data_IF_533385683031
#
_entry.id   IF_533385683031
#
_cell.length_a   1.000
_cell.length_b   1.000
_cell.length_c   1.000
_cell.angle_alpha   90.00
_cell.angle_beta   90.00
_cell.angle_gamma   90.00
#
_symmetry.space_group_name_H-M   'P 1'
#
loop_
_entity.id
_entity.type
_entity.pdbx_description
1 polymer ?
#
# COMPACT_ATOMS: atom_id res chain seq x y z
N UNK A 1 -15.15 -11.15 -18.65
CA UNK A 1 -15.10 -9.84 -17.73
C UNK A 1 -15.34 -10.53 -16.67
N UNK A 2 -13.85 -10.66 -15.74
CA UNK A 2 -14.20 -10.82 -14.40
C UNK A 2 -14.11 -9.43 -13.64
N UNK A 3 -14.71 -9.79 -12.15
CA UNK A 3 -14.34 -9.00 -11.16
C UNK A 3 -13.49 -8.80 -10.37
N UNK A 4 -12.75 -8.30 -9.65
CA UNK A 4 -11.98 -8.15 -8.70
C UNK A 4 -12.13 -7.41 -7.67
N UNK A 5 -13.06 -7.73 -6.46
CA UNK A 5 -13.03 -6.53 -5.27
C UNK A 5 -11.58 -6.72 -4.75
N UNK A 6 -11.11 -5.78 -4.27
CA UNK A 6 -10.29 -5.50 -3.46
C UNK A 6 -10.38 -4.96 -1.66
N UNK A 7 -10.04 -5.48 -0.89
CA UNK A 7 -9.88 -5.44 -0.16
C UNK A 7 -8.30 -4.76 1.21
N UNK A 8 -8.42 -3.60 2.14
CA UNK A 8 -7.19 -3.76 2.65
C UNK A 8 -7.22 -3.34 4.28
N UNK A 9 -6.75 -4.51 5.11
CA UNK A 9 -6.59 -4.00 6.66
C UNK A 9 -4.53 -3.33 6.74
N UNK A 10 -4.99 -2.27 7.61
CA UNK A 10 -4.40 -1.75 7.43
C UNK A 10 -4.36 -0.96 9.29
N UNK A 11 -2.84 -0.59 9.69
CA UNK A 11 -2.71 -0.07 11.05
C UNK A 11 -3.18 1.31 11.58
N UNK A 12 -3.02 2.35 10.56
CA UNK A 12 -3.27 3.57 10.78
C UNK A 12 -4.67 4.18 9.67
N UNK A 13 -5.06 5.63 10.15
CA UNK A 13 -6.30 5.91 8.87
C UNK A 13 -5.37 6.71 8.15
N UNK A 14 -3.94 7.11 8.42
CA UNK A 14 -3.35 7.60 6.84
C UNK A 14 -2.99 6.29 5.84
N UNK A 15 -2.83 5.52 6.58
CA UNK A 15 -2.33 4.03 5.60
C UNK A 15 -3.33 4.00 4.35
N UNK A 16 -4.89 3.91 5.32
CA UNK A 16 -5.88 3.60 4.27
C UNK A 16 -5.84 5.14 3.15
N UNK A 17 -5.75 6.06 3.17
CA UNK A 17 -5.82 7.41 2.50
C UNK A 17 -4.67 7.27 1.14
N UNK A 18 -3.28 6.98 1.72
CA UNK A 18 -2.13 6.69 0.75
C UNK A 18 -2.61 5.39 -0.17
N UNK A 19 -2.60 3.85 0.63
CA UNK A 19 -2.84 2.31 0.16
C UNK A 19 -3.86 2.45 -0.95
N UNK A 20 -4.96 3.34 -0.50
CA UNK A 20 -6.28 2.81 -1.28
C UNK A 20 -6.31 2.57 -2.68
N UNK A 21 -5.84 4.11 -3.19
CA UNK A 21 -5.68 4.64 -4.55
C UNK A 21 -3.97 4.25 -5.41
N UNK A 22 -3.48 3.97 -4.09
CA UNK A 22 -1.80 3.02 -4.74
C UNK A 22 -2.17 1.84 -5.23
N UNK A 23 -2.84 0.80 -4.23
CA UNK A 23 -3.08 -0.27 -4.13
C UNK A 23 -3.75 -0.95 -6.02
N UNK A 24 -5.04 0.09 -5.69
CA UNK A 24 -5.88 -0.12 -7.13
C UNK A 24 -5.31 0.30 -8.08
N UNK A 25 -4.40 1.62 -8.33
CA UNK A 25 -4.04 1.61 -9.77
C UNK A 25 -2.51 0.85 -9.91
N UNK A 26 -2.12 0.36 -8.90
CA UNK A 26 -1.07 -1.30 -9.19
C UNK A 26 -1.35 -2.33 -9.72
N UNK A 27 -3.07 -2.54 -8.67
CA UNK A 27 -3.76 -3.51 -9.74
C UNK A 27 -3.98 -3.58 -10.70
N UNK A 28 -4.33 -2.28 -11.13
CA UNK A 28 -4.81 -1.85 -12.69
C UNK A 28 -3.95 -2.11 -14.01
N UNK A 29 -3.16 -1.73 -13.03
CA UNK A 29 -1.98 -1.32 -14.27
C UNK A 29 -1.11 -3.13 -14.72
N UNK A 30 -1.02 -3.61 -13.61
CA UNK A 30 -0.64 -5.29 -13.86
C UNK A 30 -1.95 -6.36 -14.38
N UNK A 31 -3.15 -6.07 -14.24
CA UNK A 31 -4.01 -6.86 -14.76
C UNK A 31 -4.06 -6.06 -16.02
N UNK A 32 -4.08 -4.63 -16.36
CA UNK A 32 -4.10 -4.35 -17.83
C UNK A 32 -2.30 -5.03 -18.82
N UNK A 33 -1.50 -5.24 -18.42
CA UNK A 33 -0.15 -5.63 -18.41
C UNK A 33 -0.16 -7.19 -19.09
N UNK A 34 -0.82 -7.97 -17.62
CA UNK A 34 -0.58 -9.20 -17.55
C UNK A 34 -2.05 -10.14 -17.85
N UNK A 35 -2.94 -9.63 -17.84
CA UNK A 35 -4.30 -10.66 -17.54
C UNK A 35 -4.83 -10.77 -18.98
N UNK A 36 -5.26 -11.74 -18.77
CA UNK A 36 -5.97 -12.69 -20.39
C UNK A 36 -7.43 -12.49 -20.20
N UNK A 37 -7.57 -11.40 -19.47
CA UNK A 37 -9.30 -10.91 -20.25
C UNK A 37 -9.02 -9.79 -19.38
N UNK A 38 -10.39 -9.07 -19.22
CA UNK A 38 -11.13 -7.99 -19.02
C UNK A 38 -10.87 -7.56 -17.64
N UNK A 39 -10.29 -7.14 -16.39
CA UNK A 39 -10.63 -7.30 -15.34
C UNK A 39 -10.97 -6.08 -14.88
N UNK A 40 -12.30 -6.01 -14.44
CA UNK A 40 -12.81 -4.98 -13.51
C UNK A 40 -12.73 -4.60 -11.75
N UNK A 41 -11.71 -3.50 -11.85
CA UNK A 41 -11.33 -3.45 -10.30
C UNK A 41 -12.19 -2.19 -9.73
N UNK A 42 -12.25 -2.49 -8.38
CA UNK A 42 -13.37 -2.12 -7.34
C UNK A 42 -12.18 -0.98 -6.70
N UNK A 43 -13.04 -0.01 -5.82
CA UNK A 43 -12.26 0.54 -5.07
C UNK A 43 -11.73 -0.33 -3.86
N UNK A 44 -10.96 -0.60 -2.89
CA UNK A 44 -9.70 -0.91 -2.22
C UNK A 44 -11.05 -0.59 -0.71
N UNK A 45 -11.36 -1.62 -0.43
CA UNK A 45 -12.76 -1.41 0.65
C UNK A 45 -11.73 -1.81 1.95
N UNK A 46 -11.70 -0.56 2.72
CA UNK A 46 -11.30 -0.32 4.25
C UNK A 46 -11.74 -1.64 5.09
N UNK A 47 -10.76 -2.78 5.55
CA UNK A 47 -11.29 -3.17 6.42
C UNK A 47 -10.77 -2.84 8.04
N UNK A 48 -11.41 -2.46 8.93
CA UNK A 48 -11.19 -2.33 10.58
C UNK A 48 -11.59 -2.86 11.13
N UNK A 49 -10.78 -3.68 12.31
CA UNK A 49 -10.58 -4.18 13.70
C UNK A 49 -12.10 -3.41 14.00
N UNK A 50 -12.93 -4.93 14.72
CA UNK A 50 -14.10 -4.57 15.22
C UNK A 50 -13.77 -4.13 16.79
N UNK A 51 -14.50 -3.89 17.73
CA UNK A 51 -14.89 -3.24 18.95
C UNK A 51 -14.20 -4.14 19.83
N UNK A 52 -14.72 -5.49 19.18
CA UNK A 52 -15.15 -6.96 19.86
C UNK A 52 -13.76 -7.85 19.92
N UNK A 53 -12.89 -8.00 18.49
CA UNK A 53 -11.78 -8.23 17.90
C UNK A 53 -10.54 -7.57 18.72
N UNK A 54 -10.70 -6.39 19.30
CA UNK A 54 -9.67 -5.70 19.71
C UNK A 54 -9.18 -6.05 20.29
N UNK A 55 -9.11 -6.70 21.56
CA UNK A 55 -8.32 -7.60 22.36
C UNK A 55 -7.52 -8.98 22.05
N UNK A 56 -8.23 -9.32 20.73
CA UNK A 56 -7.57 -10.70 19.65
C UNK A 56 -6.05 -10.67 19.97
N UNK A 57 -5.51 -10.79 19.01
CA UNK A 57 -4.43 -11.17 18.47
C UNK A 57 -4.53 -10.59 16.98
N UNK A 58 -3.39 -10.27 16.07
CA UNK A 58 -3.81 -9.68 14.77
C UNK A 58 -4.41 -10.44 14.36
N UNK A 59 -4.02 -11.55 13.71
CA UNK A 59 -4.36 -11.95 12.82
C UNK A 59 -5.78 -13.16 12.90
N UNK A 60 -6.15 -12.95 14.00
CA UNK A 60 -7.25 -13.28 14.67
C UNK A 60 -8.49 -11.54 14.64
N UNK A 61 -7.78 -10.52 14.73
CA UNK A 61 -8.60 -9.27 14.19
C UNK A 61 -9.14 -9.36 12.84
N UNK A 62 -8.15 -9.85 11.95
CA UNK A 62 -7.55 -9.78 10.54
C UNK A 62 -8.59 -10.48 9.93
N UNK A 63 -9.08 -11.77 10.42
CA UNK A 63 -10.33 -12.65 10.03
C UNK A 63 -11.37 -12.26 10.68
N UNK A 64 -11.76 -11.57 11.51
CA UNK A 64 -12.96 -11.08 12.17
C UNK A 64 -13.09 -10.07 11.05
N UNK A 65 -12.37 -9.10 10.65
CA UNK A 65 -12.85 -8.27 9.38
C UNK A 65 -12.89 -8.59 8.27
N UNK A 66 -12.41 -9.75 7.33
CA UNK A 66 -12.22 -10.28 6.79
C UNK A 66 -13.99 -11.18 6.74
N UNK A 67 -14.00 -11.99 7.91
CA UNK A 67 -15.55 -12.53 7.96
C UNK A 67 -17.13 -11.30 7.83
N UNK A 68 -16.66 -10.73 8.49
CA UNK A 68 -17.76 -9.45 8.33
C UNK A 68 -17.68 -8.99 7.03
N UNK A 69 -16.89 -8.97 6.24
CA UNK A 69 -16.92 -8.30 4.95
C UNK A 69 -16.91 -9.65 3.27
N UNK A 70 -17.47 -10.93 3.90
CA UNK A 70 -17.18 -12.09 2.98
C UNK A 70 -18.36 -11.54 1.52
N UNK A 71 -17.66 -12.07 1.00
CA UNK A 71 -18.33 -11.83 -0.65
C UNK A 71 -18.01 -10.18 -0.91
N UNK A 72 -17.48 -9.24 -0.59
CA UNK A 72 -17.47 -8.11 -0.90
C UNK A 72 -16.23 -7.94 -1.44
N UNK A 73 -15.11 -8.73 -1.24
CA UNK A 73 -14.16 -9.00 -2.38
C UNK A 73 -13.37 -10.39 -2.21
N UNK A 74 -11.99 -10.29 -3.41
CA UNK A 74 -11.38 -11.84 -3.30
C UNK A 74 -9.58 -11.50 -3.57
N UNK A 75 -9.50 -10.01 -2.94
CA UNK A 75 -8.16 -9.75 -2.85
C UNK A 75 -8.24 -8.84 -1.47
N UNK A 76 -7.37 -9.58 -0.72
CA UNK A 76 -6.56 -8.77 0.62
C UNK A 76 -5.28 -8.11 1.31
N UNK A 77 -5.12 -6.88 0.63
CA UNK A 77 -4.00 -6.01 0.90
C UNK A 77 -4.17 -6.31 2.34
N UNK A 78 -2.54 -6.67 3.16
CA UNK A 78 -2.63 -6.71 4.70
C UNK A 78 -1.39 -6.07 4.74
N UNK A 79 -1.35 -4.79 5.16
CA UNK A 79 -0.16 -3.62 5.79
C UNK A 79 0.14 -3.85 6.98
N UNK A 80 1.38 -3.34 6.89
CA UNK A 80 2.08 -3.60 8.77
C UNK A 80 3.59 -2.69 8.30
N UNK A 81 3.79 -1.55 8.72
CA UNK A 81 4.81 -1.06 8.64
C UNK A 81 6.30 -1.75 9.23
N UNK A 82 7.28 -1.93 8.50
CA UNK A 82 8.33 -2.48 8.35
C UNK A 82 9.37 -1.91 9.71
N UNK A 83 9.32 -1.04 10.18
CA UNK A 83 10.23 -0.31 11.06
C UNK A 83 11.58 -0.59 10.90
N UNK A 84 11.98 -0.85 9.49
CA UNK A 84 13.61 -1.02 8.86
C UNK A 84 13.77 -2.20 9.44
N UNK A 85 13.11 -3.08 9.75
CA UNK A 85 12.80 -4.65 9.31
C UNK A 85 11.56 -5.61 8.68
N UNK A 86 10.93 -5.38 7.60
CA UNK A 86 10.30 -6.07 7.26
C UNK A 86 10.18 -7.35 6.96
N UNK A 87 11.27 -8.09 7.39
CA UNK A 87 11.29 -9.39 7.50
C UNK A 87 10.73 -9.64 8.44
N UNK A 88 10.70 -9.48 9.87
CA UNK A 88 10.51 -9.45 10.86
C UNK A 88 8.76 -8.74 11.03
N UNK A 89 8.03 -7.84 10.13
CA UNK A 89 7.27 -7.81 10.22
C UNK A 89 6.26 -8.57 9.40
N UNK A 90 7.00 -8.86 8.29
CA UNK A 90 5.98 -9.52 7.54
C UNK A 90 6.16 -11.47 8.44
N UNK A 91 6.97 -11.41 9.27
CA UNK A 91 7.39 -13.06 9.73
C UNK A 91 5.99 -12.60 11.08
N UNK A 92 5.77 -12.00 11.71
CA UNK A 92 4.71 -12.07 13.13
C UNK A 92 3.82 -10.76 12.69
N UNK A 93 3.52 -9.96 11.37
CA UNK A 93 2.56 -9.11 11.61
C UNK A 93 1.32 -9.07 10.36
N UNK A 94 1.75 -10.14 9.45
CA UNK A 94 1.43 -10.52 7.98
C UNK A 94 0.94 -11.77 7.97
N UNK A 95 2.16 -12.26 8.30
CA UNK A 95 2.23 -14.36 7.79
C UNK A 95 1.49 -15.20 8.58
N UNK A 96 1.24 -14.61 10.23
CA UNK A 96 -0.04 -15.54 10.41
C UNK A 96 -1.27 -15.59 9.92
N UNK A 97 -1.84 -14.36 9.80
CA UNK A 97 -2.78 -14.11 8.94
C UNK A 97 -3.20 -14.88 7.60
N UNK A 98 -2.22 -14.53 6.74
CA UNK A 98 -2.34 -15.32 5.68
C UNK A 98 -1.71 -16.47 5.76
N UNK A 99 -1.14 -17.36 6.39
CA UNK A 99 -1.30 -18.77 6.87
C UNK A 99 -2.85 -19.40 7.07
N UNK A 100 -3.03 -18.54 7.96
CA UNK A 100 -4.76 -19.21 9.07
C UNK A 100 -5.83 -18.63 7.59
N UNK A 101 -5.34 -18.08 7.10
CA UNK A 101 -6.53 -17.74 5.55
C UNK A 101 -6.49 -18.86 4.33
N UNK A 102 -5.30 -19.19 4.09
CA UNK A 102 -4.88 -20.69 3.27
C UNK A 102 -5.60 -21.68 4.40
N UNK A 103 -5.26 -21.94 5.50
CA UNK A 103 -5.14 -23.19 6.19
C UNK A 103 -6.86 -23.63 6.27
N UNK A 104 -7.67 -22.55 6.55
CA UNK A 104 -8.70 -22.31 6.84
C UNK A 104 -9.95 -22.41 5.57
N UNK A 105 -9.43 -22.42 4.49
CA UNK A 105 -10.38 -22.48 3.39
C UNK A 105 -11.02 -21.14 3.47
N UNK A 106 -10.79 -19.84 3.90
CA UNK A 106 -11.56 -18.62 4.23
C UNK A 106 -11.88 -18.84 2.86
N UNK A 107 -13.02 -17.56 2.77
CA UNK A 107 -14.06 -17.61 2.01
C UNK A 107 -13.71 -18.52 0.72
N UNK A 108 -13.90 -19.92 -0.05
CA UNK A 108 -12.95 -20.22 -1.10
C UNK A 108 -12.30 -19.31 -2.20
N UNK A 109 -11.29 -18.81 -2.45
CA UNK A 109 -10.71 -17.85 -3.39
C UNK A 109 -10.57 -16.72 -2.76
N UNK A 110 -10.21 -16.17 -1.66
CA UNK A 110 -9.73 -15.33 -1.38
C UNK A 110 -8.20 -15.24 -1.83
N UNK A 111 -7.11 -14.37 -1.94
CA UNK A 111 -5.67 -13.96 -2.38
C UNK A 111 -5.71 -13.31 -0.79
N UNK A 112 -4.23 -13.04 -0.48
CA UNK A 112 -3.98 -12.50 0.21
C UNK A 112 -2.00 -12.14 0.21
N UNK A 113 -2.43 -10.46 0.18
CA UNK A 113 -0.62 -10.05 -0.66
C UNK A 113 -1.06 -8.76 1.00
N UNK A 114 1.03 -9.42 1.26
CA UNK A 114 1.73 -8.53 2.27
C UNK A 114 2.32 -7.06 1.68
N UNK A 115 2.03 -6.31 2.23
CA UNK A 115 2.17 -4.71 1.70
C UNK A 115 2.79 -3.91 3.00
N UNK A 116 4.73 -4.20 2.88
CA UNK A 116 5.35 -4.00 3.35
C UNK A 116 6.47 -2.88 3.15
N UNK A 117 6.50 -1.74 3.33
CA UNK A 117 7.45 -0.65 2.86
C UNK A 117 8.77 -1.52 4.06
N UNK A 118 9.82 -0.78 4.09
CA UNK A 118 11.22 -1.17 4.87
C UNK A 118 10.86 -0.08 6.08
N UNK A 119 10.15 1.08 6.29
CA UNK A 119 10.04 1.70 7.45
C UNK A 119 8.16 1.91 7.40
N UNK A 120 8.02 2.76 6.61
CA UNK A 120 6.89 3.52 6.76
C UNK A 120 6.18 3.52 5.35
N UNK A 121 4.55 3.93 5.22
CA UNK A 121 4.33 4.09 3.82
C UNK A 121 4.88 5.31 2.91
N UNK A 122 5.08 6.36 3.95
CA UNK A 122 6.04 7.57 3.52
C UNK A 122 7.43 7.67 2.95
N UNK A 123 7.70 6.32 3.02
CA UNK A 123 8.87 6.39 2.29
C UNK A 123 8.42 5.95 0.77
N UNK A 124 7.18 5.55 0.42
CA UNK A 124 7.21 5.12 -0.90
C UNK A 124 6.18 7.08 -1.62
N UNK A 125 5.70 7.18 -0.89
CA UNK A 125 5.20 8.88 -1.15
C UNK A 125 6.43 9.69 -1.63
N UNK A 126 7.49 9.35 -0.65
CA UNK A 126 8.94 10.15 -1.17
C UNK A 126 9.55 10.00 -2.39
N UNK A 127 9.32 8.91 -3.34
CA UNK A 127 9.90 8.85 -4.13
C UNK A 127 9.66 9.60 -5.17
N UNK A 128 8.55 9.93 -5.40
CA UNK A 128 8.60 10.72 -6.91
C UNK A 128 8.05 12.18 -6.36
N UNK A 129 8.97 13.56 -6.62
CA UNK A 129 8.65 14.91 -6.17
C UNK A 129 7.75 15.04 -7.42
N UNK A 130 7.50 14.52 -8.56
CA UNK A 130 6.04 15.42 -9.24
C UNK A 130 5.22 15.34 -8.31
N UNK A 131 5.02 14.23 -7.72
CA UNK A 131 3.44 13.96 -7.31
C UNK A 131 3.24 14.70 -6.45
N UNK A 132 4.88 14.75 -5.63
CA UNK A 132 4.85 16.36 -4.36
C UNK A 132 4.53 17.35 -4.45
N UNK A 133 5.26 17.68 -5.63
CA UNK A 133 5.28 19.33 -6.16
C UNK A 133 3.79 19.79 -6.87
N UNK A 134 3.12 18.74 -7.32
CA UNK A 134 1.87 18.92 -7.63
C UNK A 134 0.63 19.08 -6.56
N UNK A 135 0.71 17.89 -5.35
CA UNK A 135 0.18 18.13 -4.51
C UNK A 135 -0.12 18.85 -3.46
N UNK A 136 1.78 19.24 -2.94
CA UNK A 136 1.79 20.81 -2.38
C UNK A 136 1.50 21.88 -3.09
N UNK A 137 1.47 22.01 -4.43
CA UNK A 137 1.15 23.64 -5.16
C UNK A 137 2.47 23.71 -5.08
N UNK A 138 3.58 23.30 -5.45
CA UNK A 138 5.04 24.43 -5.26
C UNK A 138 5.84 24.01 -6.71
N UNK A 139 6.63 24.95 -6.91
CA UNK A 139 7.69 24.61 -8.18
C UNK A 139 9.02 24.61 -7.88
N UNK A 140 9.13 23.79 -5.98
CA UNK A 140 10.48 23.53 -5.55
C UNK A 140 11.01 22.54 -6.06
N UNK A 141 12.18 22.32 -6.57
CA UNK A 141 12.91 21.21 -7.01
C UNK A 141 13.25 19.70 -5.96
N UNK A 142 13.33 18.89 -6.13
CA UNK A 142 13.81 17.71 -5.32
C UNK A 142 14.93 17.83 -4.05
N UNK A 143 15.81 18.50 -4.65
CA UNK A 143 16.95 19.27 -3.49
C UNK A 143 16.43 20.24 -2.65
N UNK A 144 15.56 21.11 -3.31
CA UNK A 144 14.87 21.86 -2.27
C UNK A 144 13.82 21.28 -1.49
N UNK A 145 13.11 20.25 -1.96
CA UNK A 145 12.04 19.47 -0.82
C UNK A 145 12.99 18.60 -0.10
N UNK A 146 14.19 18.70 -0.01
CA UNK A 146 14.83 17.41 0.41
C UNK A 146 14.82 15.53 0.30
N UNK A 147 14.66 15.82 -1.04
CA UNK A 147 13.92 13.99 -1.46
C UNK A 147 15.36 13.14 -1.49
N UNK A 148 15.43 12.29 -1.97
CA UNK A 148 17.03 11.84 -1.89
C UNK A 148 16.70 11.62 -4.00
N UNK A 149 18.17 11.57 -4.05
CA UNK A 149 18.45 11.79 -5.83
C UNK A 149 18.20 10.58 -6.22
N UNK A 150 17.56 9.66 -5.62
CA UNK A 150 17.36 8.21 -6.42
C UNK A 150 16.33 7.73 -5.67
N UNK A 151 15.05 6.51 -6.42
CA UNK A 151 14.04 6.61 -6.17
C UNK A 151 14.22 5.42 -4.48
N UNK A 152 15.08 4.57 -4.63
CA UNK A 152 15.45 3.35 -3.46
C UNK A 152 16.14 3.78 -2.49
N UNK A 153 16.70 4.99 -2.67
CA UNK A 153 17.37 6.13 -1.01
C UNK A 153 15.91 6.18 -0.26
N UNK A 154 15.15 6.15 -0.46
CA UNK A 154 13.94 6.94 0.51
C UNK A 154 13.72 5.63 1.60
N UNK A 155 14.22 4.23 1.09
CA UNK A 155 14.36 3.30 2.09
C UNK A 155 14.94 3.26 3.56
N UNK A 156 16.28 3.78 2.87
CA UNK A 156 17.18 4.80 3.98
C UNK A 156 17.14 5.85 4.83
N UNK A 157 15.70 6.41 4.49
CA UNK A 157 15.17 7.40 5.13
C UNK A 157 14.91 7.18 7.18
N UNK A 158 15.72 7.39 8.10
CA UNK A 158 15.18 6.92 8.97
C UNK A 158 13.67 7.26 9.94
N UNK A 159 13.09 8.13 9.43
CA UNK A 159 11.97 8.62 9.75
C UNK A 159 11.03 9.55 8.52
N UNK A 160 10.71 8.74 7.55
CA UNK A 160 9.80 9.15 6.62
C UNK A 160 9.17 9.98 6.86
N UNK A 161 7.78 9.86 7.35
CA UNK A 161 6.86 10.46 8.21
C UNK A 161 7.33 12.24 8.23
N UNK A 162 8.84 12.14 9.33
CA UNK A 162 9.41 13.60 9.25
C UNK A 162 9.53 14.15 8.16
N UNK A 163 10.00 13.08 7.00
CA UNK A 163 10.72 14.00 5.93
C UNK A 163 9.67 14.56 4.96
N UNK A 164 8.82 13.47 4.68
CA UNK A 164 7.41 13.82 4.26
C UNK A 164 6.97 15.23 4.95
N UNK A 165 6.34 15.47 5.64
CA UNK A 165 6.14 16.41 6.76
C UNK A 165 7.24 17.94 6.54
N UNK A 166 8.44 17.33 6.50
CA UNK A 166 9.54 18.41 6.07
C UNK A 166 9.33 18.96 4.75
N UNK A 167 9.11 18.02 3.85
CA UNK A 167 9.08 18.65 2.50
C UNK A 167 7.34 19.21 2.25
N UNK A 168 6.59 19.17 2.56
CA UNK A 168 5.42 19.79 2.84
C UNK A 168 5.99 20.90 3.52
N UNK A 169 6.13 21.19 4.78
CA UNK A 169 6.29 22.26 5.36
C UNK A 169 7.48 23.50 4.54
N UNK A 170 8.19 23.26 3.98
CA UNK A 170 9.12 23.46 2.92
C UNK A 170 8.24 24.30 1.88
N UNK A 171 7.66 23.52 1.06
CA UNK A 171 6.42 23.60 0.15
C UNK A 171 5.06 24.55 -0.14
N UNK A 172 5.38 24.75 1.28
CA UNK A 172 3.85 25.19 1.84
C UNK A 172 4.06 26.93 2.48
N UNK A 173 5.47 27.13 2.64
CA UNK A 173 5.94 27.82 3.76
C UNK A 173 5.33 28.61 4.72
N UNK A 174 5.89 29.63 4.98
CA UNK A 174 5.45 29.94 6.65
C UNK A 174 4.70 30.43 7.47
N UNK A 175 3.47 31.28 6.19
CA UNK A 175 2.52 31.91 6.06
C UNK A 175 1.05 30.54 6.77
N UNK A 176 1.27 29.50 5.86
CA UNK A 176 0.34 28.78 6.02
C UNK A 176 0.85 27.27 7.05
N UNK A 177 1.68 27.29 7.99
CA UNK A 177 2.30 26.43 8.64
C UNK A 177 1.10 25.53 10.16
N UNK A 178 0.60 26.47 10.13
CA UNK A 178 -0.76 26.09 11.08
C UNK A 178 -1.80 25.11 10.74
N UNK A 179 -1.92 25.21 9.72
CA UNK A 179 -3.74 24.51 8.55
C UNK A 179 -3.03 23.16 7.73
N UNK A 180 -1.96 22.70 7.71
CA UNK A 180 -1.65 21.45 6.32
C UNK A 180 -0.60 20.54 6.84
N UNK A 181 -1.11 19.39 7.28
CA UNK A 181 0.34 18.73 7.38
C UNK A 181 0.08 17.42 6.27
N UNK A 182 1.75 16.71 5.68
CA UNK A 182 1.63 15.94 4.68
C UNK A 182 0.32 14.63 4.76
N UNK A 183 0.11 14.54 5.51
CA UNK A 183 -1.20 13.57 5.91
C UNK A 183 -2.53 13.81 5.22
N UNK A 184 -2.57 15.01 5.04
CA UNK A 184 -3.22 15.58 4.21
C UNK A 184 -3.82 15.26 2.80
N UNK A 185 -2.18 15.03 2.32
CA UNK A 185 -2.04 14.95 0.76
C UNK A 185 -1.98 13.31 0.32
N UNK A 186 -1.98 12.55 1.56
CA UNK A 186 -1.49 11.62 0.89
C UNK A 186 -2.40 10.49 -0.14
N UNK A 187 -3.40 11.08 -0.18
CA UNK A 187 -4.52 10.42 -1.30
C UNK A 187 -4.14 11.42 -2.76
N UNK A 188 -4.22 12.33 -2.55
CA UNK A 188 -3.29 13.18 -3.88
C UNK A 188 -1.85 12.72 -4.38
N UNK A 189 -0.74 12.73 -3.59
CA UNK A 189 0.20 11.89 -4.07
C UNK A 189 -0.11 10.56 -4.67
N UNK A 190 -0.55 9.57 -4.04
CA UNK A 190 -1.16 8.70 -4.33
C UNK A 190 -1.73 8.27 -5.60
N UNK A 191 -3.01 9.13 -5.75
CA UNK A 191 -3.44 9.01 -6.96
C UNK A 191 -2.13 9.47 -8.75
N UNK A 192 -1.05 10.07 -7.80
CA UNK A 192 -0.57 10.63 -8.95
C UNK A 192 1.20 10.24 -9.02
N UNK A 193 1.41 9.92 -8.32
CA UNK A 193 2.94 8.89 -8.41
C UNK A 193 3.08 8.25 -9.16
N UNK A 194 4.55 8.06 -9.81
CA UNK A 194 4.77 7.17 -10.68
C UNK A 194 4.84 5.76 -10.32
N UNK A 195 3.87 4.78 -11.36
CA UNK A 195 4.76 3.60 -10.64
C UNK A 195 6.04 2.91 -11.16
N UNK A 196 6.89 3.78 -12.58
CA UNK A 196 7.98 3.00 -12.41
C UNK A 196 8.83 3.89 -11.69
N UNK A 197 8.60 5.27 -11.27
CA UNK A 197 9.58 5.21 -10.10
C UNK A 197 9.18 4.33 -8.61
N UNK A 198 8.15 3.83 -8.03
CA UNK A 198 7.93 2.98 -7.29
C UNK A 198 8.61 1.32 -7.79
N UNK A 199 8.79 1.05 -8.98
CA UNK A 199 9.38 -0.08 -9.03
C UNK A 199 10.80 -0.35 -9.06
N UNK A 200 11.36 0.80 -8.51
CA UNK A 200 12.68 0.67 -8.45
C UNK A 200 13.75 0.92 -6.92
N UNK A 201 11.93 0.65 -6.08
CA UNK A 201 12.06 0.13 -4.65
C UNK A 201 12.03 -0.82 -4.32
N UNK A 202 13.19 -1.43 -3.31
CA UNK A 202 13.27 -2.88 -3.73
C UNK A 202 11.96 -3.57 -2.90
N UNK A 203 11.72 -2.59 -2.13
CA UNK A 203 10.19 -3.33 -1.02
C UNK A 203 8.86 -3.29 -1.81
N UNK A 204 8.98 -2.33 -2.28
CA UNK A 204 7.77 -2.11 -3.51
C UNK A 204 7.49 -3.14 -4.42
N UNK A 205 9.19 -3.47 -5.24
CA UNK A 205 8.92 -4.61 -6.29
C UNK A 205 9.08 -6.11 -5.38
N UNK A 206 9.11 -6.13 -3.82
CA UNK A 206 8.89 -7.49 -3.32
C UNK A 206 7.63 -7.46 -3.43
N UNK A 207 6.83 -6.20 -2.91
CA UNK A 207 5.54 -6.33 -3.01
C UNK A 207 4.53 -6.53 -4.71
N UNK A 208 4.67 -5.97 -5.15
CA UNK A 208 4.66 -5.99 -6.93
C UNK A 208 4.34 -7.52 -7.02
N UNK A 209 5.76 -8.22 -6.94
CA UNK A 209 5.53 -10.06 -7.18
C UNK A 209 4.32 -10.56 -6.15
N UNK A 210 4.43 -10.37 -4.78
CA UNK A 210 3.29 -10.62 -4.11
C UNK A 210 2.43 -10.58 -4.37
N UNK A 211 2.20 -9.64 -5.15
CA UNK A 211 0.13 -9.09 -5.94
C UNK A 211 0.56 -10.02 -6.84
N UNK A 212 1.31 -10.18 -7.65
CA UNK A 212 1.18 -10.86 -9.09
C UNK A 212 1.31 -12.26 -8.37
N UNK A 213 1.49 -12.94 -7.81
CA UNK A 213 1.42 -14.36 -7.25
C UNK A 213 0.31 -14.50 -6.07
N UNK A 214 -0.59 -13.46 -5.64
CA UNK A 214 -1.78 -13.40 -5.10
C UNK A 214 -2.75 -13.68 -6.76
N UNK A 215 -2.52 -12.88 -7.35
CA UNK A 215 -3.34 -12.65 -8.57
C UNK A 215 -3.45 -14.27 -9.15
N UNK A 216 -2.31 -15.09 -9.26
CA UNK A 216 -2.15 -16.03 -10.17
C UNK A 216 -2.67 -16.66 -9.63
N UNK A 217 -2.64 -17.31 -7.97
CA UNK A 217 -3.16 -18.12 -7.11
C UNK A 217 -5.25 -17.78 -7.57
N UNK A 218 -5.14 -16.55 -7.40
CA UNK A 218 -7.13 -16.17 -7.97
C UNK A 218 -7.18 -16.47 -9.17
N UNK A 219 -6.29 -16.65 -10.21
CA UNK A 219 -6.02 -17.20 -11.65
C UNK A 219 -6.76 -16.09 -12.43
N UNK A 220 -6.24 -14.54 -11.88
CA UNK A 220 -6.96 -13.72 -12.85
C UNK A 220 -4.96 -13.53 -13.59
N UNK A 221 -3.79 -13.53 -13.57
CA UNK A 221 -2.99 -13.58 -14.38
C UNK A 221 -3.42 -15.12 -14.45
N UNK A 222 -1.98 -15.40 -15.70
CA UNK A 222 -1.29 -16.57 -16.27
C UNK A 222 -0.32 -16.92 -15.27
N UNK A 223 0.31 -17.72 -14.62
CA UNK A 223 1.43 -17.87 -13.85
C UNK A 223 2.32 -18.26 -14.80
N UNK A 224 3.78 -17.50 -14.97
CA UNK A 224 4.77 -17.83 -15.78
C UNK A 224 5.34 -19.12 -16.27
N UNK A 225 3.90 -20.30 -15.81
CA UNK A 225 4.70 -21.27 -16.09
C UNK A 225 3.52 -21.58 -17.22
N UNK A 226 3.81 -22.05 -18.74
CA UNK A 226 3.79 -21.83 -19.99
C UNK A 226 4.38 -22.13 -21.02
#
# INVERSE_FOLDING_TARGET
>A
MRFLGLALFAEGPTDYRFLGPLLRRVTEDLCLREASESVEITEVLALVRSRESASLPRELQILDAMRRASGAFSLLFIHADGSGDPVAARKHQVQPAISRILEHGGPSGVGAVPVIPVRETEAWALVDGQALRRAFGTSLDDAELGLPPRPADVERIPDPKAALDHACRIAIGAGHRRRRRAAAFLEAIAESLSLDRLQQVPAFRQFEQDLRDGLEILRVLRGAHG
#
